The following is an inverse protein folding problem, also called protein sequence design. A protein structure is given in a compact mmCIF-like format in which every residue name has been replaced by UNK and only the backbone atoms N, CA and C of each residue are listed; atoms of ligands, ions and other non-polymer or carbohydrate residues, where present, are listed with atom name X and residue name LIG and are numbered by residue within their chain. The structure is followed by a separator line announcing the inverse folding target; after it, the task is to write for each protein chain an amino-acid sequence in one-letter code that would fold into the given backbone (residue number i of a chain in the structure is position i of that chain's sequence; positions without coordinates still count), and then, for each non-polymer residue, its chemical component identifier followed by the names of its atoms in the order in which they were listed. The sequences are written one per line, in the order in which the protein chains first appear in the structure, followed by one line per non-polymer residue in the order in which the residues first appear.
data_IF_357470934341
#
_entry.id   IF_357470934341
#
_cell.length_a   1.000
_cell.length_b   1.000
_cell.length_c   1.000
_cell.angle_alpha   90.00
_cell.angle_beta   90.00
_cell.angle_gamma   90.00
#
_symmetry.space_group_name_H-M   'P 1'
#
loop_
_entity.id
_entity.type
_entity.pdbx_description
1 polymer ?
#
# COMPACT_ATOMS: atom_id res chain seq x y z
N UNK A 1 -1.91 -25.48 14.46
CA UNK A 1 -3.32 -24.31 15.63
C UNK A 1 -2.28 -23.39 16.37
N UNK A 2 -0.67 -23.20 16.04
CA UNK A 2 0.07 -21.81 16.23
C UNK A 2 -0.39 -21.63 14.80
N UNK A 3 -0.11 -21.65 13.71
CA UNK A 3 0.20 -21.07 12.34
C UNK A 3 -1.29 -20.54 12.39
N UNK A 4 -2.32 -21.27 12.37
CA UNK A 4 -3.91 -20.57 12.62
C UNK A 4 -4.16 -19.30 12.99
N UNK A 5 -3.19 -19.52 14.46
CA UNK A 5 -3.50 -18.47 15.42
C UNK A 5 -2.63 -17.31 14.76
N UNK A 6 -1.20 -17.50 14.06
CA UNK A 6 -0.49 -16.29 13.32
C UNK A 6 -1.68 -15.58 12.48
N UNK A 7 -1.80 -16.01 11.49
CA UNK A 7 -2.30 -15.45 10.46
C UNK A 7 -4.17 -14.89 11.06
N UNK A 8 -4.60 -15.33 11.96
CA UNK A 8 -5.53 -14.03 12.56
C UNK A 8 -4.98 -13.01 13.20
N UNK A 9 -3.97 -13.37 13.90
CA UNK A 9 -3.43 -11.83 13.94
C UNK A 9 -3.24 -11.27 13.00
N UNK A 10 -2.28 -11.47 12.19
CA UNK A 10 -2.41 -10.98 10.69
C UNK A 10 -3.29 -10.29 10.31
N UNK A 11 -4.65 -10.71 9.91
CA UNK A 11 -5.62 -10.18 9.61
C UNK A 11 -6.08 -9.02 9.88
N UNK A 12 -6.36 -9.65 11.17
CA UNK A 12 -6.70 -8.43 12.49
C UNK A 12 -5.82 -7.08 12.87
N UNK A 13 -4.23 -7.21 12.49
CA UNK A 13 -3.33 -5.97 12.56
C UNK A 13 -4.12 -5.09 11.32
N UNK A 14 -4.05 -6.00 10.02
CA UNK A 14 -4.56 -4.93 8.96
C UNK A 14 -5.73 -4.00 9.03
N UNK A 15 -6.61 -4.30 10.20
CA UNK A 15 -8.17 -4.25 10.26
C UNK A 15 -8.16 -3.18 11.26
N UNK A 16 -7.57 -3.67 12.38
CA UNK A 16 -7.46 -2.67 12.94
C UNK A 16 -6.86 -1.84 13.35
N UNK A 17 -5.40 -1.44 12.32
CA UNK A 17 -4.74 -0.45 11.75
C UNK A 17 -5.51 0.47 11.03
N UNK A 18 -5.92 0.06 9.90
CA UNK A 18 -6.85 0.46 8.85
C UNK A 18 -8.11 1.35 9.72
N UNK A 19 -8.75 0.57 10.28
CA UNK A 19 -9.87 1.43 10.84
C UNK A 19 -9.58 2.58 11.74
N UNK A 20 -8.52 2.59 11.91
CA UNK A 20 -7.54 3.68 13.09
C UNK A 20 -7.49 4.62 12.09
N UNK A 21 -6.66 4.42 11.04
CA UNK A 21 -6.02 5.57 10.81
C UNK A 21 -7.11 6.01 9.40
N UNK A 22 -8.58 5.75 9.71
CA UNK A 22 -9.57 5.77 8.78
C UNK A 22 -9.54 5.33 7.33
N UNK A 23 -8.90 4.42 7.31
CA UNK A 23 -8.56 3.81 5.53
C UNK A 23 -10.20 2.76 5.45
N UNK A 24 -10.86 2.68 4.68
CA UNK A 24 -11.90 2.16 3.97
C UNK A 24 -11.55 0.66 3.86
N UNK A 25 -12.61 0.05 5.15
CA UNK A 25 -12.07 -1.60 5.03
C UNK A 25 -13.36 -2.22 4.11
N UNK A 26 -13.33 -2.66 3.03
CA UNK A 26 -14.62 -3.44 2.78
C UNK A 26 -14.34 -4.42 3.03
N UNK A 27 -13.75 -5.67 3.42
CA UNK A 27 -13.50 -7.42 3.29
C UNK A 27 -12.33 -7.39 4.18
N UNK A 28 -12.66 -8.24 5.10
CA UNK A 28 -11.99 -9.10 5.93
C UNK A 28 -12.31 -10.54 5.73
N UNK A 29 -11.11 -11.63 4.86
CA UNK A 29 -11.42 -12.52 5.28
C UNK A 29 -10.32 -14.17 5.67
N UNK A 30 -10.24 -15.15 6.74
CA UNK A 30 -9.62 -15.58 6.66
C UNK A 30 -9.91 -17.37 6.18
N UNK A 31 -9.39 -17.14 4.92
CA UNK A 31 -9.79 -18.80 3.96
C UNK A 31 -8.26 -19.53 4.40
N UNK A 32 -8.97 -20.29 4.78
CA UNK A 32 -7.57 -21.94 4.49
C UNK A 32 -7.80 -21.85 2.70
N UNK A 33 -6.57 -21.75 2.13
CA UNK A 33 -6.56 -22.29 1.13
C UNK A 33 -6.26 -23.98 1.48
N UNK A 34 -6.35 -25.09 1.61
CA UNK A 34 -6.23 -26.64 1.60
C UNK A 34 -5.66 -27.25 -0.15
N UNK A 35 -4.89 -26.84 -0.21
CA UNK A 35 -4.13 -27.00 -1.29
C UNK A 35 -2.46 -27.45 -1.47
N UNK A 36 -2.14 -28.70 -1.80
CA UNK A 36 -1.40 -29.00 -1.66
C UNK A 36 0.27 -28.07 -1.89
N UNK A 37 0.33 -27.19 -2.50
CA UNK A 37 0.71 -26.13 -2.54
C UNK A 37 0.77 -24.67 -2.49
N UNK A 38 1.34 -24.06 -1.83
CA UNK A 38 1.75 -22.69 -0.93
C UNK A 38 0.76 -22.03 -0.20
N UNK A 39 1.32 -21.38 1.21
CA UNK A 39 0.53 -21.03 2.07
C UNK A 39 -0.64 -19.96 1.98
N UNK A 40 -1.65 -19.58 2.86
CA UNK A 40 -2.81 -19.22 3.00
C UNK A 40 -2.77 -17.57 2.42
N UNK A 41 -3.71 -17.77 1.40
CA UNK A 41 -3.57 -15.76 0.91
C UNK A 41 -4.65 -15.07 1.96
N UNK A 42 -3.64 -13.92 2.54
CA UNK A 42 -4.32 -13.19 2.93
C UNK A 42 -4.87 -12.00 2.04
N UNK A 43 -6.62 -11.27 2.03
CA UNK A 43 -6.78 -10.32 1.30
C UNK A 43 -7.42 -9.47 2.04
N UNK A 44 -7.43 -8.28 2.05
CA UNK A 44 -7.60 -6.94 2.76
C UNK A 44 -8.17 -6.62 1.46
N UNK A 45 -9.15 -6.37 1.33
CA UNK A 45 -9.64 -5.32 0.11
C UNK A 45 -10.03 -4.10 0.17
N UNK A 46 -9.46 -3.26 -0.66
CA UNK A 46 -9.87 -1.47 -0.43
C UNK A 46 -10.20 -1.05 -1.68
N UNK A 47 -11.93 -0.63 -1.19
CA UNK A 47 -12.85 -0.37 -2.54
C UNK A 47 -12.00 -0.01 -3.57
N UNK A 48 -10.87 0.61 -3.39
CA UNK A 48 -10.37 1.61 -4.44
C UNK A 48 -8.83 1.04 -5.31
N UNK A 49 -8.62 -0.24 -5.26
CA UNK A 49 -7.89 -0.91 -6.04
C UNK A 49 -8.08 -1.47 -6.61
N UNK A 50 -9.09 -1.53 -8.02
CA UNK A 50 -8.75 -1.76 -9.51
C UNK A 50 -7.75 -2.53 -10.43
N UNK A 51 -6.88 -3.37 -9.85
CA UNK A 51 -5.91 -4.46 -10.59
C UNK A 51 -6.76 -5.16 -10.94
N UNK A 52 -6.98 -5.14 -12.32
CA UNK A 52 -7.52 -5.97 -13.21
C UNK A 52 -6.98 -7.85 -12.79
N UNK A 53 -8.06 -8.70 -12.04
CA UNK A 53 -7.77 -9.93 -11.78
C UNK A 53 -8.89 -10.54 -11.13
N UNK A 54 -10.22 -9.86 -11.22
CA UNK A 54 -11.58 -10.87 -10.88
C UNK A 54 -12.23 -10.37 -11.64
N UNK A 55 -12.26 -11.73 -12.58
CA UNK A 55 -13.59 -12.57 -13.14
C UNK A 55 -14.24 -13.58 -12.41
N UNK A 56 -15.10 -13.90 -11.79
CA UNK A 56 -15.72 -14.61 -11.40
C UNK A 56 -15.71 -14.65 -9.20
N UNK A 57 -16.60 -13.39 -9.18
CA UNK A 57 -17.38 -13.25 -7.72
C UNK A 57 -18.52 -12.79 -7.95
N UNK A 58 -19.31 -13.16 -7.73
CA UNK A 58 -20.93 -13.13 -7.67
C UNK A 58 -21.05 -11.42 -6.45
N UNK A 59 -21.54 -10.80 -7.50
CA UNK A 59 -22.34 -9.33 -6.64
C UNK A 59 -22.72 -9.20 -5.23
N UNK A 60 -21.48 -8.95 -4.11
CA UNK A 60 -22.00 -8.76 -2.97
C UNK A 60 -22.03 -7.13 -3.19
N UNK A 61 -23.76 -6.55 -1.87
CA UNK A 61 -23.95 -5.41 -2.64
C UNK A 61 -23.46 -4.64 -1.28
N UNK A 62 -22.76 -3.35 -1.71
CA UNK A 62 -22.28 -2.21 -1.29
C UNK A 62 -23.07 -2.30 -0.15
N UNK A 63 -22.27 -1.20 0.44
CA UNK A 63 -22.87 -0.51 2.27
C UNK A 63 -22.26 0.27 2.81
N UNK A 64 -22.02 1.59 2.21
CA UNK A 64 -21.98 2.82 2.86
C UNK A 64 -20.79 3.05 3.81
N UNK A 65 -20.15 4.12 3.40
CA UNK A 65 -19.11 5.27 4.15
C UNK A 65 -18.23 5.83 3.59
N UNK A 66 -17.48 6.17 2.36
CA UNK A 66 -16.47 6.81 1.68
C UNK A 66 -17.15 7.52 0.54
N UNK A 67 -17.82 8.58 1.01
CA UNK A 67 -18.17 9.83 0.46
C UNK A 67 -16.61 10.97 0.75
N UNK A 68 -16.28 11.71 -0.65
CA UNK A 68 -15.54 12.26 -0.94
C UNK A 68 -13.65 11.98 -0.81
N UNK A 69 -13.21 11.06 -1.54
CA UNK A 69 -11.62 11.22 -1.96
C UNK A 69 -11.80 11.13 -2.96
N UNK A 70 -11.33 12.22 -3.23
CA UNK A 70 -11.45 12.75 -5.37
C UNK A 70 -10.46 11.92 -5.94
N UNK A 71 -11.09 10.65 -6.59
CA UNK A 71 -10.16 9.54 -7.60
C UNK A 71 -8.88 10.19 -8.40
N UNK A 72 -9.85 11.28 -9.12
CA UNK A 72 -8.86 11.87 -10.05
C UNK A 72 -7.33 11.64 -9.47
N UNK A 73 -7.38 12.95 -8.57
CA UNK A 73 -6.00 13.07 -8.24
C UNK A 73 -4.94 12.11 -7.96
N UNK A 74 -5.80 10.75 -7.05
CA UNK A 74 -4.57 9.15 -7.48
C UNK A 74 -4.57 8.65 -8.96
N UNK A 75 -5.91 9.21 -9.99
CA UNK A 75 -5.87 8.24 -11.66
C UNK A 75 -4.39 9.59 -12.09
N UNK A 76 -4.04 10.12 -11.35
CA UNK A 76 -2.67 11.22 -12.16
C UNK A 76 -1.09 10.42 -11.77
N UNK A 77 -1.42 9.56 -10.53
CA UNK A 77 -0.75 8.37 -10.57
C UNK A 77 0.02 7.02 -10.81
N UNK A 78 -1.45 6.69 -11.58
CA UNK A 78 -1.41 5.42 -12.29
C UNK A 78 -1.96 5.51 -13.97
N UNK A 79 -0.89 5.29 -14.89
CA UNK A 79 -1.08 5.25 -16.43
C UNK A 79 -2.70 4.48 -16.41
N UNK A 80 -3.23 4.96 -17.67
CA UNK A 80 -4.44 5.07 -18.34
C UNK A 80 -4.14 3.95 -19.46
N UNK A 81 -4.57 2.41 -18.91
CA UNK A 81 -4.52 1.28 -19.75
C UNK A 81 -5.41 0.92 -21.18
N UNK A 82 -6.11 2.04 -21.52
CA UNK A 82 -6.61 1.91 -23.01
C UNK A 82 -6.04 1.96 -23.94
N UNK A 83 -4.76 2.51 -23.92
CA UNK A 83 -4.04 2.76 -25.18
C UNK A 83 -3.27 1.09 -25.65
N UNK A 84 -4.27 1.18 -27.02
CA UNK A 84 -3.87 0.13 -27.97
C UNK A 84 -2.60 -0.38 -28.21
N UNK A 85 -1.99 -1.07 -27.95
CA UNK A 85 -0.85 -2.12 -28.35
C UNK A 85 0.52 -1.37 -28.51
N UNK A 86 1.57 -0.90 -27.89
CA UNK A 86 3.18 -0.97 -27.67
C UNK A 86 3.37 -0.43 -26.51
N UNK A 87 4.35 -0.97 -26.02
CA UNK A 87 5.32 -0.49 -24.63
C UNK A 87 5.98 1.11 -25.23
N UNK A 88 4.98 2.07 -25.51
CA UNK A 88 5.83 3.18 -25.20
C UNK A 88 6.23 3.75 -23.83
N UNK A 89 7.20 3.48 -23.16
CA UNK A 89 7.78 4.79 -22.29
C UNK A 89 7.04 5.89 -22.59
N UNK A 90 6.28 5.97 -22.42
CA UNK A 90 5.31 7.34 -22.87
C UNK A 90 5.47 8.43 -21.73
N UNK A 91 5.84 9.44 -21.78
CA UNK A 91 5.91 11.06 -20.73
C UNK A 91 4.52 11.30 -20.46
N UNK A 92 3.86 10.74 -19.73
CA UNK A 92 2.70 10.86 -19.11
C UNK A 92 3.10 12.12 -17.99
N UNK A 93 2.38 13.14 -17.83
CA UNK A 93 3.11 13.67 -16.84
C UNK A 93 1.77 13.57 -15.78
N UNK A 94 2.93 13.33 -14.83
CA UNK A 94 2.32 13.16 -13.42
C UNK A 94 1.74 14.53 -12.78
N UNK A 95 0.41 14.67 -11.52
CA UNK A 95 0.22 15.85 -11.43
C UNK A 95 1.32 16.13 -10.55
N UNK A 96 2.63 15.38 -10.33
CA UNK A 96 3.75 15.54 -9.20
C UNK A 96 4.44 16.18 -10.61
N UNK A 97 4.58 15.87 -11.71
CA UNK A 97 5.54 16.47 -12.76
C UNK A 97 4.97 17.86 -13.10
N UNK A 98 3.66 18.03 -13.18
CA UNK A 98 3.23 19.47 -13.49
C UNK A 98 3.19 20.32 -12.06
N UNK A 99 3.62 20.20 -10.60
CA UNK A 99 4.07 20.90 -9.44
C UNK A 99 5.62 20.77 -10.40
N UNK A 100 6.56 20.10 -10.36
CA UNK A 100 8.07 20.34 -10.81
C UNK A 100 7.98 21.45 -12.05
N UNK A 101 7.22 20.87 -12.89
CA UNK A 101 7.14 22.20 -13.94
C UNK A 101 6.41 23.44 -13.41
N UNK A 102 5.89 23.69 -12.72
CA UNK A 102 4.88 24.95 -12.09
C UNK A 102 6.16 25.70 -10.92
N UNK A 103 6.82 24.80 -10.27
CA UNK A 103 7.78 25.62 -9.44
C UNK A 103 8.84 25.86 -10.29
N UNK A 104 9.18 24.88 -12.10
CA UNK A 104 10.18 25.70 -12.65
C UNK A 104 9.38 27.51 -13.51
N UNK A 105 8.55 26.99 -13.31
CA UNK A 105 7.83 28.68 -14.24
C UNK A 105 7.67 29.87 -13.31
N UNK A 106 8.75 31.28 -13.53
CA UNK A 106 8.12 31.80 -12.81
C UNK A 106 6.40 32.57 -12.52
N UNK A 107 5.92 31.96 -12.85
CA UNK A 107 4.48 32.25 -13.73
C UNK A 107 3.60 32.54 -12.34
N UNK A 108 3.50 31.66 -11.55
CA UNK A 108 2.77 31.07 -10.58
C UNK A 108 2.31 32.35 -9.18
N UNK A 109 1.32 32.78 -8.63
CA UNK A 109 1.49 33.31 -7.07
C UNK A 109 1.41 32.16 -6.38
N UNK A 110 1.99 32.87 -4.95
CA UNK A 110 2.18 31.98 -3.87
C UNK A 110 1.24 31.06 -3.55
N UNK A 111 0.12 31.93 -3.52
CA UNK A 111 -1.42 31.28 -3.15
C UNK A 111 -1.61 29.73 -3.86
N UNK A 112 -0.79 29.88 -4.75
CA UNK A 112 -1.28 28.93 -5.86
C UNK A 112 -0.20 27.63 -5.58
N UNK A 113 0.98 27.77 -5.24
CA UNK A 113 2.18 26.73 -4.98
C UNK A 113 1.78 26.29 -3.76
N UNK A 114 1.53 27.14 -2.25
CA UNK A 114 1.09 26.77 -1.35
C UNK A 114 0.03 25.99 -1.50
N UNK A 115 -1.18 25.53 -1.87
CA UNK A 115 -2.45 24.88 -2.17
C UNK A 115 -1.67 23.84 -2.80
N UNK A 116 -0.65 23.61 -3.56
CA UNK A 116 -0.05 22.24 -4.76
C UNK A 116 0.56 21.81 -3.54
N UNK A 117 1.63 22.22 -2.84
CA UNK A 117 2.24 21.68 -1.49
C UNK A 117 1.17 21.09 -0.46
N UNK A 118 0.13 21.67 -0.01
CA UNK A 118 -0.60 21.37 0.96
C UNK A 118 -1.59 19.99 0.04
N UNK A 119 -1.61 19.84 -1.02
CA UNK A 119 -2.34 18.50 -1.59
C UNK A 119 -1.36 17.54 -1.64
N UNK A 120 0.02 18.05 -2.18
CA UNK A 120 1.04 17.20 -2.21
C UNK A 120 1.74 16.69 -1.03
N UNK A 121 0.72 17.08 0.25
CA UNK A 121 1.36 16.68 1.92
C UNK A 121 0.01 15.44 2.35
N UNK A 122 -1.29 16.05 2.08
CA UNK A 122 -2.32 14.98 1.80
C UNK A 122 -2.19 14.04 1.17
N UNK A 123 -1.45 13.60 0.14
CA UNK A 123 -1.01 12.67 -0.86
C UNK A 123 -0.15 11.79 -0.23
N UNK A 124 1.00 12.31 0.73
CA UNK A 124 1.77 11.67 1.23
C UNK A 124 1.19 10.64 2.64
N UNK A 125 0.67 11.72 3.09
CA UNK A 125 0.13 11.36 4.27
C UNK A 125 -1.21 10.00 3.82
N UNK A 126 -1.55 9.94 3.02
CA UNK A 126 -2.35 9.05 2.49
C UNK A 126 -1.66 7.70 2.36
N UNK A 127 -0.20 7.73 1.56
CA UNK A 127 0.26 6.87 1.60
C UNK A 127 0.98 6.54 2.52
N UNK A 128 1.16 7.22 3.09
CA UNK A 128 2.05 6.65 4.58
C UNK A 128 1.31 5.95 5.61
N UNK A 129 -0.10 6.06 5.18
CA UNK A 129 -1.19 5.59 6.40
C UNK A 129 -1.71 3.90 5.69
N UNK A 130 -1.42 4.12 4.07
CA UNK A 130 -1.55 2.77 3.61
C UNK A 130 0.09 1.74 4.01
N UNK A 131 1.00 2.72 3.91
CA UNK A 131 2.50 1.86 4.25
C UNK A 131 2.32 0.77 5.78
N UNK A 132 1.64 1.85 6.38
CA UNK A 132 1.57 1.61 7.69
C UNK A 132 0.48 0.43 8.32
N UNK A 133 -0.66 0.40 7.43
CA UNK A 133 -1.66 -0.69 7.25
C UNK A 133 -1.27 -1.73 6.84
N UNK A 134 -0.37 -1.89 5.40
CA UNK A 134 0.12 -2.89 5.14
C UNK A 134 1.27 -3.45 5.44
N UNK A 135 2.16 -2.76 6.29
CA UNK A 135 2.74 -3.58 7.61
C UNK A 135 2.30 -4.29 8.47
N UNK A 136 1.07 -3.59 8.85
CA UNK A 136 0.61 -4.57 10.15
C UNK A 136 0.22 -5.60 10.61
N UNK A 137 0.22 -6.58 9.15
CA UNK A 137 -0.67 -8.11 9.26
C UNK A 137 0.98 -8.70 9.71
N UNK A 138 1.88 -8.28 9.01
CA UNK A 138 3.48 -9.23 9.23
C UNK A 138 3.57 -8.65 10.60
N UNK A 139 3.67 -7.09 10.94
CA UNK A 139 3.86 -7.00 12.15
C UNK A 139 3.68 -7.79 13.53
N UNK A 140 1.94 -7.63 13.41
CA UNK A 140 1.14 -8.69 14.21
C UNK A 140 1.34 -9.87 14.38
N UNK A 141 1.40 -10.40 13.56
CA UNK A 141 2.08 -11.91 13.20
C UNK A 141 3.85 -11.74 13.91
N UNK A 142 4.49 -11.15 13.64
CA UNK A 142 5.99 -10.95 14.47
C UNK A 142 5.89 -10.81 15.88
N UNK A 143 4.69 -10.12 16.41
CA UNK A 143 4.66 -9.82 17.67
C UNK A 143 4.16 -10.73 18.68
N UNK A 144 3.50 -11.80 17.77
CA UNK A 144 2.86 -13.28 18.84
C UNK A 144 3.89 -14.25 18.12
N UNK A 145 4.51 -14.23 17.30
CA UNK A 145 5.13 -15.43 16.38
C UNK A 145 6.77 -15.25 17.38
N UNK A 146 7.28 -14.08 17.63
CA UNK A 146 8.54 -13.94 17.52
C UNK A 146 9.68 -13.74 16.40
N UNK A 147 8.98 -13.96 15.25
CA UNK A 147 9.72 -13.98 14.09
C UNK A 147 8.97 -14.01 12.74
N UNK A 148 9.50 -12.64 11.86
CA UNK A 148 9.01 -12.12 11.26
C UNK A 148 9.10 -13.25 9.42
N UNK A 149 7.59 -13.40 9.14
CA UNK A 149 7.27 -14.29 8.10
C UNK A 149 7.13 -14.12 6.92
N UNK A 150 8.40 -13.87 6.26
CA UNK A 150 8.48 -13.06 4.99
C UNK A 150 7.12 -14.15 3.92
N UNK A 151 7.03 -15.22 4.28
CA UNK A 151 6.38 -16.47 3.21
C UNK A 151 4.53 -15.81 3.36
N UNK A 152 4.90 -15.73 4.76
CA UNK A 152 2.96 -14.67 4.78
C UNK A 152 2.97 -13.60 4.28
N UNK A 153 3.90 -12.70 4.55
CA UNK A 153 3.57 -11.37 4.08
C UNK A 153 4.04 -11.16 2.99
N UNK A 154 4.26 -12.23 1.99
CA UNK A 154 4.46 -12.02 0.79
C UNK A 154 3.88 -11.00 -0.38
N UNK A 155 2.71 -11.42 -0.32
CA UNK A 155 1.83 -10.11 -1.18
C UNK A 155 1.73 -8.93 -0.55
N UNK A 156 2.04 -8.98 0.83
CA UNK A 156 1.96 -7.39 1.30
C UNK A 156 3.26 -6.63 1.30
N UNK A 157 4.54 -7.38 1.23
CA UNK A 157 5.57 -6.98 0.78
C UNK A 157 5.89 -6.38 -0.76
N UNK A 158 5.44 -7.15 -1.44
CA UNK A 158 5.28 -6.86 -3.17
C UNK A 158 4.53 -5.53 -3.20
N UNK A 159 2.69 -5.10 -2.92
CA UNK A 159 2.31 -4.31 -3.21
C UNK A 159 3.21 -2.68 -2.00
N UNK A 160 3.77 -2.97 -0.96
CA UNK A 160 4.24 -1.98 -0.02
C UNK A 160 5.23 -1.58 -1.53
N UNK A 161 6.18 -2.51 -1.91
CA UNK A 161 7.77 -2.08 -2.80
C UNK A 161 7.18 -1.43 -3.66
N UNK A 162 6.04 -1.83 -4.62
CA UNK A 162 5.39 -0.94 -6.02
C UNK A 162 4.88 0.26 -5.20
N UNK A 163 4.12 0.58 -4.69
CA UNK A 163 3.95 2.00 -3.70
C UNK A 163 4.61 2.82 -3.15
N UNK A 164 5.82 2.08 -2.36
CA UNK A 164 7.21 3.00 -1.82
C UNK A 164 7.97 3.26 -3.20
N UNK A 165 8.35 2.39 -3.64
CA UNK A 165 9.15 3.01 -5.16
C UNK A 165 8.56 3.77 -6.26
N UNK A 166 7.31 3.86 -6.64
CA UNK A 166 6.41 4.69 -7.30
C UNK A 166 6.55 6.09 -6.71
N UNK A 167 5.88 6.17 -5.04
CA UNK A 167 6.13 7.34 -4.12
C UNK A 167 7.24 7.96 -3.91
N UNK A 168 8.14 7.64 -3.60
CA UNK A 168 9.47 7.81 -3.20
C UNK A 168 10.76 7.42 -3.95
N UNK A 169 10.51 6.60 -4.41
CA UNK A 169 11.80 6.11 -5.52
C UNK A 169 12.24 7.40 -6.34
N UNK A 170 11.98 8.20 -6.85
CA UNK A 170 12.95 9.11 -7.77
C UNK A 170 13.70 9.96 -6.60
N UNK A 171 12.98 10.35 -5.63
CA UNK A 171 13.68 11.03 -4.20
C UNK A 171 14.32 10.41 -3.25
N UNK A 172 13.92 9.14 -3.46
CA UNK A 172 15.30 8.28 -2.59
C UNK A 172 15.48 6.66 -3.58
N UNK A 173 16.82 6.78 -3.88
CA UNK A 173 16.95 5.69 -4.93
C UNK A 173 16.82 4.35 -4.20
N UNK A 174 17.28 4.46 -2.74
CA UNK A 174 17.36 3.08 -1.66
C UNK A 174 15.99 2.63 -1.68
N UNK A 175 15.05 2.87 -1.88
CA UNK A 175 13.63 2.64 -2.15
C UNK A 175 13.42 1.96 -3.54
N UNK A 176 14.45 2.14 -4.41
CA UNK A 176 14.10 1.66 -5.48
C UNK A 176 14.33 0.16 -5.66
N UNK A 177 14.13 -0.98 -6.08
CA UNK A 177 14.30 -2.35 -6.39
C UNK A 177 15.63 -2.44 -7.47
N UNK A 178 16.70 -2.77 -6.21
CA UNK A 178 17.56 -2.95 -7.42
C UNK A 178 17.35 -4.11 -8.21
N UNK A 179 17.77 -4.35 -9.95
CA UNK A 179 17.92 -5.49 -10.60
C UNK A 179 19.15 -5.84 -10.30
N UNK A 180 18.64 -7.67 -10.03
CA UNK A 180 19.85 -8.50 -10.21
C UNK A 180 19.60 -9.19 -11.42
N UNK A 181 20.49 -9.42 -12.05
CA UNK A 181 20.18 -10.66 -13.30
C UNK A 181 18.97 -10.73 -14.13
N UNK A 182 18.89 -9.35 -14.68
CA UNK A 182 17.47 -8.86 -15.18
C UNK A 182 16.04 -8.93 -14.58
N UNK A 183 16.41 -9.43 -13.21
CA UNK A 183 15.12 -9.52 -11.99
C UNK A 183 15.23 -8.81 -10.97
N UNK A 184 13.83 -8.16 -10.92
CA UNK A 184 13.86 -6.76 -9.73
C UNK A 184 14.17 -7.60 -7.90
N UNK A 185 15.02 -7.23 -7.36
CA UNK A 185 15.50 -7.48 -5.97
C UNK A 185 14.76 -6.55 -4.82
N UNK A 186 13.49 -6.87 -4.31
CA UNK A 186 12.76 -6.60 -3.46
C UNK A 186 13.44 -6.55 -1.95
N UNK A 187 14.17 -7.96 -1.47
CA UNK A 187 14.77 -7.71 -0.42
C UNK A 187 15.32 -6.71 0.05
N UNK A 188 16.26 -6.11 -0.44
CA UNK A 188 16.40 -4.50 0.24
C UNK A 188 15.32 -3.88 0.81
N UNK A 189 14.73 -3.45 -0.11
CA UNK A 189 13.83 -2.42 -0.23
C UNK A 189 12.74 -2.50 0.73
N UNK A 190 12.67 -3.73 1.05
CA UNK A 190 11.37 -4.37 1.78
C UNK A 190 11.86 -4.18 3.53
N UNK A 191 13.28 -4.64 3.62
CA UNK A 191 14.06 -4.45 4.64
C UNK A 191 14.04 -2.39 4.53
N UNK A 192 14.69 -1.77 4.28
CA UNK A 192 14.12 -0.41 4.26
C UNK A 192 12.89 0.61 4.60
N UNK A 193 11.64 -0.45 4.11
CA UNK A 193 10.46 -0.26 4.34
C UNK A 193 10.29 -0.52 6.29
N UNK A 194 11.29 -1.67 6.57
CA UNK A 194 10.64 -2.04 7.98
C UNK A 194 11.48 -1.22 8.61
N UNK A 195 12.76 -0.90 8.38
CA UNK A 195 13.48 0.62 9.04
C UNK A 195 12.59 1.73 9.26
N UNK A 196 12.41 1.82 8.07
CA UNK A 196 11.41 3.10 8.11
C UNK A 196 10.73 3.35 8.90
N UNK A 197 9.23 2.94 8.90
CA UNK A 197 7.91 2.43 9.09
C UNK A 197 7.02 1.65 10.13
N UNK A 198 8.58 0.46 10.39
CA UNK A 198 7.95 -1.26 11.19
C UNK A 198 7.96 -0.44 12.21
N UNK A 199 8.81 0.39 13.57
CA UNK A 199 8.75 1.16 14.51
C UNK A 199 7.41 1.66 14.85
N UNK A 200 7.44 2.46 14.02
CA UNK A 200 5.58 3.48 13.77
C UNK A 200 4.51 2.25 13.44
N UNK A 201 4.77 1.27 12.94
CA UNK A 201 3.87 0.58 12.63
C UNK A 201 3.45 -0.70 14.21
N UNK A 202 5.03 -1.01 14.70
CA UNK A 202 5.10 -1.68 16.08
C UNK A 202 4.09 -0.92 17.22
N UNK A 203 4.73 0.34 17.30
CA UNK A 203 4.05 1.43 18.12
C UNK A 203 2.20 1.10 18.17
N UNK A 204 1.69 1.44 17.08
CA UNK A 204 0.34 1.37 16.40
C UNK A 204 -0.04 0.66 17.16
N UNK A 205 0.20 -0.65 16.78
CA UNK A 205 0.02 -1.84 17.24
C UNK A 205 -0.11 -2.09 18.54
N UNK A 206 0.73 -1.69 19.72
CA UNK A 206 1.11 -1.73 20.81
C UNK A 206 -0.31 -0.91 21.76
N UNK A 207 -0.84 0.04 20.94
CA UNK A 207 -1.55 0.80 21.33
C UNK A 207 -2.94 0.32 20.93
N UNK A 208 -3.21 -0.53 20.18
CA UNK A 208 -4.17 -0.53 19.57
C UNK A 208 -4.30 -2.16 19.86
N UNK A 209 -3.64 -3.07 20.49
CA UNK A 209 -3.40 -4.52 20.66
C UNK A 209 -4.59 -5.41 21.47
N UNK A 210 -5.52 -4.24 22.52
CA UNK A 210 -6.87 -4.95 22.71
C UNK A 210 -7.44 -5.08 22.25
N UNK A 211 -7.49 -4.59 20.84
CA UNK A 211 -9.11 -4.91 19.63
C UNK A 211 -7.99 -5.88 18.66
N UNK A 212 -6.70 -6.66 18.83
CA UNK A 212 -6.26 -7.35 18.18
C UNK A 212 -6.24 -8.90 18.58
N UNK A 213 -5.78 -9.10 19.75
CA UNK A 213 -6.45 -10.21 20.89
C UNK A 213 -8.03 -10.93 21.00
#
# INVERSE_FOLDING_TARGET
VEEINATAFHEAGHAVVARFLGLPVTHMTIYFRTYETTAGRNLVDYPHVRGRWIEDLPEVETVIGAEDVDESFLMGLFPDPEGDGLPAYGTGTTELDEYDEAVASDEYDEAHLTHIEERRQEALDWVERRILCTLAGPVAEEIVTGEWNSHGAQFDTMRLVDLVEETFGRDDPALAAPTVDGVADYGPVVRRIKERWGDATRQLLSELWPWVE
#
